data_IF_031972758292
#
_entry.id   IF_031972758292
#
_cell.length_a   1.000
_cell.length_b   1.000
_cell.length_c   1.000
_cell.angle_alpha   90.00
_cell.angle_beta   90.00
_cell.angle_gamma   90.00
#
_symmetry.space_group_name_H-M   'P 1'
#
loop_
_entity.id
_entity.type
_entity.pdbx_description
1 polymer ?
#
# COMPACT_ATOMS: atom_id res chain seq x y z
N UNK A 1 43.16 27.77 104.29
CA UNK A 1 43.48 29.70 103.82
C UNK A 1 43.22 29.73 102.71
N UNK A 2 42.24 31.17 102.00
CA UNK A 2 41.98 32.24 101.21
C UNK A 2 41.66 31.72 100.28
N UNK A 3 40.71 32.43 99.42
CA UNK A 3 39.57 33.29 99.68
C UNK A 3 39.46 33.80 98.16
N UNK A 4 37.89 33.99 98.30
CA UNK A 4 37.06 35.00 96.98
C UNK A 4 37.29 34.71 95.58
N UNK A 5 36.61 34.83 94.65
CA UNK A 5 35.45 35.64 94.15
C UNK A 5 34.34 34.43 93.59
N UNK A 6 32.90 35.51 94.07
CA UNK A 6 31.46 36.08 93.59
C UNK A 6 30.87 35.53 92.15
N UNK A 7 29.99 34.69 91.55
CA UNK A 7 28.68 34.69 91.34
C UNK A 7 28.72 35.87 90.15
N UNK A 8 27.18 35.86 89.44
CA UNK A 8 26.58 34.53 88.26
C UNK A 8 26.55 35.28 87.26
N UNK A 9 26.07 33.85 86.57
CA UNK A 9 25.19 34.14 84.85
C UNK A 9 24.97 32.40 84.02
N UNK A 10 23.14 32.98 84.20
CA UNK A 10 22.19 32.52 83.20
C UNK A 10 22.50 30.86 82.65
N UNK A 11 21.06 30.88 82.85
CA UNK A 11 20.81 29.72 82.16
C UNK A 11 21.08 28.52 80.86
N UNK A 12 21.21 28.00 80.06
CA UNK A 12 20.73 27.12 78.81
C UNK A 12 20.78 25.56 78.96
N UNK A 13 19.02 25.95 78.76
CA UNK A 13 18.50 24.47 78.78
C UNK A 13 18.97 23.84 77.54
N UNK A 14 19.29 22.65 77.51
CA UNK A 14 19.75 21.42 76.09
C UNK A 14 18.27 20.51 75.79
N UNK A 15 17.79 21.07 75.19
CA UNK A 15 16.51 19.99 74.65
C UNK A 15 17.57 19.74 73.44
N UNK A 16 17.19 18.00 73.43
CA UNK A 16 18.21 17.45 72.88
C UNK A 16 16.88 16.77 72.00
N UNK A 17 16.74 17.75 70.49
CA UNK A 17 16.06 17.42 69.37
C UNK A 17 16.89 15.99 68.45
N UNK A 18 16.27 15.25 68.66
CA UNK A 18 17.00 14.53 67.00
C UNK A 18 16.26 14.46 66.25
N UNK A 19 16.95 15.39 64.97
CA UNK A 19 16.86 15.49 63.97
C UNK A 19 16.68 14.18 62.88
N UNK A 20 15.97 13.12 62.63
CA UNK A 20 15.71 12.12 61.88
C UNK A 20 15.69 12.56 60.47
N UNK A 21 16.50 13.09 59.58
CA UNK A 21 16.34 13.18 58.38
C UNK A 21 16.09 11.81 57.38
N UNK A 22 15.04 11.78 57.14
CA UNK A 22 14.68 10.64 56.30
C UNK A 22 14.43 11.11 55.01
N UNK A 23 15.27 10.55 54.00
CA UNK A 23 15.53 10.53 52.30
C UNK A 23 14.31 10.09 51.86
N UNK A 24 13.21 10.92 51.44
CA UNK A 24 12.51 10.31 50.66
C UNK A 24 12.68 10.04 49.51
N UNK A 25 13.15 8.67 48.87
CA UNK A 25 13.24 8.39 47.40
C UNK A 25 11.72 8.41 46.45
N UNK A 26 12.06 9.35 45.84
CA UNK A 26 11.28 9.28 45.03
C UNK A 26 10.92 8.14 44.06
N UNK A 27 9.43 7.38 44.22
CA UNK A 27 9.17 5.98 43.69
C UNK A 27 8.45 6.25 42.56
N UNK A 28 10.05 6.32 41.37
CA UNK A 28 9.55 6.86 39.85
C UNK A 28 9.00 5.14 39.42
N UNK A 29 7.57 5.32 39.50
CA UNK A 29 6.85 4.76 38.97
C UNK A 29 6.72 4.61 37.69
N UNK A 30 6.94 3.92 36.67
CA UNK A 30 6.83 3.59 35.20
C UNK A 30 5.55 2.95 34.81
N UNK A 31 4.81 3.85 34.76
CA UNK A 31 3.34 3.74 34.41
C UNK A 31 3.66 3.11 33.10
N UNK A 32 3.56 1.96 32.59
CA UNK A 32 3.31 1.10 31.32
C UNK A 32 1.93 1.44 31.02
N UNK A 33 1.81 2.93 29.98
CA UNK A 33 0.89 2.98 29.24
C UNK A 33 0.17 2.17 28.65
N UNK A 34 -1.05 1.73 28.36
CA UNK A 34 -1.40 0.30 27.89
C UNK A 34 -1.89 1.20 27.03
N UNK A 35 -1.78 0.16 25.40
CA UNK A 35 -2.33 1.06 23.76
C UNK A 35 -3.43 1.59 24.45
N UNK A 36 -4.17 2.43 23.76
CA UNK A 36 -5.33 3.62 24.01
C UNK A 36 -5.96 3.18 22.87
N UNK A 37 -7.24 1.95 22.33
CA UNK A 37 -7.55 1.64 21.23
C UNK A 37 -8.81 2.56 20.70
N UNK A 38 -9.25 3.42 21.82
CA UNK A 38 -10.65 4.06 21.72
C UNK A 38 -10.39 5.43 21.97
N UNK A 39 -10.73 5.80 21.25
CA UNK A 39 -11.01 7.68 21.24
C UNK A 39 -12.15 8.50 21.79
N UNK A 40 -12.66 9.75 22.50
CA UNK A 40 -13.85 10.01 22.71
C UNK A 40 -14.11 10.91 21.52
N UNK A 41 -13.50 11.37 20.56
CA UNK A 41 -13.66 12.31 19.37
C UNK A 41 -13.79 11.46 18.13
N UNK A 42 -13.44 9.92 18.58
CA UNK A 42 -13.98 8.75 17.41
C UNK A 42 -15.32 7.85 17.86
N UNK A 43 -16.61 8.36 17.14
CA UNK A 43 -17.82 7.81 17.67
C UNK A 43 -17.82 6.28 17.37
N UNK A 44 -18.40 5.43 17.69
CA UNK A 44 -18.83 4.27 17.21
C UNK A 44 -19.24 4.27 15.40
N UNK A 45 -20.08 5.19 15.32
CA UNK A 45 -20.34 5.43 13.59
C UNK A 45 -19.90 6.23 12.74
N UNK A 46 -18.34 6.11 13.32
CA UNK A 46 -17.27 7.30 12.74
C UNK A 46 -17.23 6.05 11.77
N UNK A 47 -16.74 6.38 10.53
CA UNK A 47 -16.85 5.71 8.78
C UNK A 47 -15.38 5.06 8.86
N UNK A 48 -14.54 5.71 9.85
CA UNK A 48 -13.28 5.48 9.95
C UNK A 48 -12.53 4.88 11.03
N UNK A 49 -13.30 4.85 11.85
CA UNK A 49 -13.68 3.90 13.62
C UNK A 49 -12.71 2.36 13.69
N UNK A 50 -12.71 1.42 12.91
CA UNK A 50 -12.54 0.42 12.44
C UNK A 50 -11.33 0.13 12.18
N UNK A 51 -11.06 1.05 11.10
CA UNK A 51 -9.28 1.55 10.83
C UNK A 51 -8.82 1.90 12.22
N UNK A 52 -9.05 2.88 12.53
CA UNK A 52 -8.68 3.87 13.56
C UNK A 52 -7.96 2.87 14.89
N UNK A 53 -9.49 2.18 15.71
CA UNK A 53 -8.98 1.26 16.25
C UNK A 53 -7.91 -0.13 15.56
N UNK A 54 -7.86 -0.59 15.04
CA UNK A 54 -7.05 -1.24 14.44
C UNK A 54 -5.72 -1.26 14.01
N UNK A 55 -5.63 0.32 14.36
CA UNK A 55 -4.10 0.46 14.12
C UNK A 55 -3.70 0.83 15.59
N UNK A 56 -4.60 1.46 16.15
CA UNK A 56 -4.22 2.02 18.08
C UNK A 56 -3.68 0.65 18.80
N UNK A 57 -4.72 -0.17 18.26
CA UNK A 57 -4.42 -1.60 19.13
C UNK A 57 -3.21 -2.02 19.10
N UNK A 58 -2.44 -1.86 17.67
CA UNK A 58 -1.53 -2.29 17.30
C UNK A 58 0.11 -1.31 17.07
N UNK A 59 -0.49 -0.14 18.05
CA UNK A 59 0.39 0.32 19.08
C UNK A 59 1.21 1.66 17.08
N UNK A 60 0.01 1.25 15.93
CA UNK A 60 0.64 2.09 15.03
C UNK A 60 0.63 3.71 14.84
N UNK A 61 -0.50 3.94 15.53
CA UNK A 61 -1.13 5.29 15.66
C UNK A 61 -1.30 5.07 17.08
N UNK A 62 -1.28 6.78 17.49
CA UNK A 62 -1.21 6.90 18.95
C UNK A 62 -2.70 8.53 18.77
N UNK A 63 -3.35 8.20 19.93
CA UNK A 63 -3.82 9.96 20.04
C UNK A 63 -2.49 10.98 20.90
N UNK A 64 -3.13 11.93 20.98
CA UNK A 64 -2.50 13.07 21.10
C UNK A 64 -2.28 13.04 23.25
N UNK A 65 -1.50 14.02 23.68
CA UNK A 65 -1.85 13.99 25.15
C UNK A 65 -3.28 13.91 25.60
N UNK A 66 -4.31 15.01 25.06
CA UNK A 66 -5.68 15.26 25.28
C UNK A 66 -6.11 13.69 25.44
N UNK A 67 -5.60 12.77 25.23
CA UNK A 67 -6.46 11.79 24.69
C UNK A 67 -7.41 11.43 23.92
N UNK A 68 -7.72 12.65 22.54
CA UNK A 68 -8.09 12.72 21.61
C UNK A 68 -7.46 12.16 19.73
N UNK A 69 -8.23 11.17 19.08
CA UNK A 69 -7.47 11.36 17.99
C UNK A 69 -7.07 12.25 17.00
N UNK A 70 -8.48 13.28 16.78
CA UNK A 70 -8.51 14.37 15.61
C UNK A 70 -8.69 14.07 14.55
N UNK A 71 -9.37 12.88 14.01
CA UNK A 71 -9.77 12.17 12.94
C UNK A 71 -10.07 13.32 11.55
N UNK A 72 -10.19 14.02 11.79
CA UNK A 72 -10.44 15.38 10.88
C UNK A 72 -9.72 16.35 10.38
N UNK A 73 -8.69 16.50 11.25
CA UNK A 73 -7.59 16.96 11.35
C UNK A 73 -6.66 16.92 9.83
N UNK A 74 -5.75 17.65 9.61
CA UNK A 74 -4.82 17.40 8.36
C UNK A 74 -3.64 16.82 8.81
N UNK A 75 -2.96 16.16 8.37
CA UNK A 75 -1.50 15.50 8.79
C UNK A 75 -0.14 15.91 7.73
N UNK A 76 0.54 16.30 9.11
CA UNK A 76 1.78 16.71 8.68
C UNK A 76 2.58 15.54 8.15
N UNK A 77 3.57 15.93 7.21
CA UNK A 77 4.38 15.34 6.09
C UNK A 77 5.43 14.24 6.97
N UNK A 78 5.82 14.89 8.82
CA UNK A 78 6.46 14.42 9.94
C UNK A 78 5.93 13.30 10.13
N UNK A 79 4.77 13.68 10.66
CA UNK A 79 3.75 12.89 11.33
C UNK A 79 3.04 11.44 10.53
N UNK A 80 3.33 11.70 8.93
CA UNK A 80 3.30 10.69 8.32
C UNK A 80 4.09 9.69 7.95
N UNK A 81 5.14 10.41 8.26
CA UNK A 81 6.76 9.09 8.03
C UNK A 81 6.17 8.50 9.38
N UNK A 82 6.18 8.79 10.58
CA UNK A 82 6.21 8.05 11.65
C UNK A 82 5.45 7.45 11.67
N UNK A 83 3.96 7.56 11.17
CA UNK A 83 3.18 6.23 10.88
C UNK A 83 3.54 5.23 10.28
N UNK A 84 4.00 5.43 8.69
CA UNK A 84 4.86 4.29 8.00
C UNK A 84 6.10 3.71 8.27
N UNK A 85 6.61 4.42 9.34
CA UNK A 85 7.98 3.45 9.80
C UNK A 85 7.14 2.83 10.75
N UNK A 86 6.31 2.90 11.78
CA UNK A 86 4.98 2.01 12.68
C UNK A 86 4.56 1.16 11.96
N UNK A 87 4.05 1.15 10.98
CA UNK A 87 3.07 0.34 10.28
C UNK A 87 4.31 -1.07 9.41
N UNK A 88 5.10 -0.31 8.95
CA UNK A 88 5.94 -1.02 7.96
C UNK A 88 7.38 -0.99 8.23
N UNK A 89 7.73 -2.81 8.83
CA UNK A 89 8.82 -2.85 8.85
C UNK A 89 9.29 -3.56 7.87
N UNK A 90 10.09 -2.75 6.94
CA UNK A 90 10.88 -2.96 5.31
C UNK A 90 12.33 -2.53 5.26
N UNK A 91 13.17 -3.97 4.82
CA UNK A 91 14.14 -3.87 4.71
C UNK A 91 14.69 -1.98 4.12
N UNK A 92 15.86 -1.99 4.38
CA UNK A 92 16.11 -0.09 3.82
C UNK A 92 16.52 -0.65 2.56
N UNK A 93 15.97 0.10 1.16
CA UNK A 93 16.17 -0.04 0.08
C UNK A 93 17.40 0.93 -0.44
N UNK A 94 17.82 1.83 1.02
CA UNK A 94 18.75 2.67 0.59
C UNK A 94 19.66 3.26 1.81
N UNK A 95 20.77 3.07 2.43
CA UNK A 95 21.72 3.24 3.57
C UNK A 95 21.59 5.36 3.06
N UNK A 96 21.42 6.09 4.19
CA UNK A 96 21.72 7.25 4.44
C UNK A 96 22.79 7.46 5.58
N UNK A 97 23.62 8.73 5.89
CA UNK A 97 24.00 9.35 6.91
C UNK A 97 22.97 9.85 7.88
N UNK A 98 22.65 9.24 8.64
CA UNK A 98 21.88 9.45 10.19
C UNK A 98 22.28 10.98 10.40
N UNK A 99 21.28 12.11 10.23
CA UNK A 99 21.65 13.27 11.65
C UNK A 99 21.20 14.30 10.95
N UNK A 100 21.10 14.52 9.17
CA UNK A 100 21.03 15.80 8.53
C UNK A 100 21.36 15.87 7.09
N UNK A 101 19.99 15.17 6.68
CA UNK A 101 20.16 15.14 5.26
C UNK A 101 19.01 16.33 4.62
N UNK A 102 18.07 16.66 5.40
CA UNK A 102 16.95 17.99 5.31
C UNK A 102 17.97 19.02 6.18
N UNK A 103 17.76 20.42 5.34
CA UNK A 103 18.09 21.64 6.13
C UNK A 103 16.94 22.13 7.17
N UNK A 104 16.05 21.86 6.99
CA UNK A 104 14.59 21.74 7.71
C UNK A 104 14.51 20.63 8.42
N UNK A 105 15.25 19.96 8.64
CA UNK A 105 15.07 18.79 10.31
C UNK A 105 16.13 18.84 10.95
N UNK A 106 16.08 19.80 11.94
CA UNK A 106 16.85 19.90 13.18
C UNK A 106 17.53 18.61 14.08
N UNK A 107 18.68 18.71 14.44
CA UNK A 107 19.01 17.36 15.09
C UNK A 107 18.33 17.36 16.33
N UNK A 108 17.71 15.91 16.46
CA UNK A 108 17.01 15.83 17.81
C UNK A 108 15.22 15.94 16.96
N UNK A 109 15.50 16.42 16.33
CA UNK A 109 13.79 16.58 15.67
C UNK A 109 13.01 15.22 15.98
N UNK A 110 12.04 15.08 16.66
CA UNK A 110 10.94 14.17 16.87
C UNK A 110 11.24 12.54 16.02
N UNK A 111 10.76 13.88 14.78
CA UNK A 111 10.75 12.41 13.70
C UNK A 111 12.05 11.94 12.54
N UNK A 112 12.71 12.36 13.34
CA UNK A 112 14.29 12.47 12.66
C UNK A 112 14.61 11.33 12.33
N UNK A 113 14.07 9.94 12.69
CA UNK A 113 14.27 8.54 12.48
C UNK A 113 13.41 8.46 11.58
N UNK A 114 12.12 8.79 12.13
CA UNK A 114 11.09 8.25 10.82
C UNK A 114 11.36 9.26 9.86
N UNK A 115 11.97 10.29 9.57
CA UNK A 115 12.01 10.41 8.09
C UNK A 115 12.80 10.03 7.24
N UNK A 116 13.74 9.54 7.99
CA UNK A 116 15.03 8.75 7.79
C UNK A 116 14.59 7.73 6.84
N UNK A 117 14.06 6.68 7.80
CA UNK A 117 13.73 5.42 7.55
C UNK A 117 12.23 5.30 6.38
N UNK A 118 11.51 6.09 6.35
CA UNK A 118 10.10 6.40 5.40
C UNK A 118 11.33 6.53 3.89
N UNK A 119 11.82 7.68 4.32
CA UNK A 119 13.35 7.84 2.89
C UNK A 119 14.05 6.71 2.43
N UNK A 120 14.33 6.36 3.45
CA UNK A 120 15.63 5.05 3.27
C UNK A 120 14.37 3.64 2.14
N UNK A 121 13.39 3.54 3.01
CA UNK A 121 12.21 2.77 1.98
C UNK A 121 11.45 3.07 1.40
N UNK A 122 12.12 4.30 0.38
CA UNK A 122 11.16 4.74 -0.52
C UNK A 122 9.72 5.51 -0.51
N UNK A 123 9.13 5.46 0.25
CA UNK A 123 7.95 5.63 0.67
C UNK A 123 8.00 6.82 0.76
N UNK A 124 8.80 8.20 1.33
CA UNK A 124 8.96 9.28 0.84
C UNK A 124 10.02 9.80 0.74
N UNK A 125 9.81 11.07 0.09
CA UNK A 125 11.10 11.93 -0.42
C UNK A 125 11.44 13.55 0.01
N UNK A 126 12.28 14.59 0.06
CA UNK A 126 12.46 15.49 0.37
C UNK A 126 12.70 16.36 -1.18
N UNK A 127 12.41 17.30 -1.44
CA UNK A 127 13.29 18.08 -2.68
C UNK A 127 14.08 19.07 -2.36
N UNK A 128 15.04 19.25 -3.22
CA UNK A 128 16.46 20.33 -2.91
C UNK A 128 16.58 20.19 -1.32
N UNK A 129 17.00 19.35 -0.81
CA UNK A 129 17.56 19.15 1.02
C UNK A 129 16.21 19.70 1.74
N UNK A 130 15.24 19.73 1.18
CA UNK A 130 14.03 20.09 2.27
C UNK A 130 13.13 19.03 2.29
N UNK A 131 12.88 19.18 3.31
CA UNK A 131 11.76 17.59 4.07
C UNK A 131 10.20 18.21 3.80
N UNK A 132 10.17 19.60 4.67
CA UNK A 132 9.63 19.90 4.94
C UNK A 132 8.28 19.64 5.95
N UNK A 133 8.83 19.12 7.17
CA UNK A 133 8.28 18.20 8.34
C UNK A 133 6.72 18.65 7.98
N UNK A 134 6.45 19.96 8.65
CA UNK A 134 4.91 20.80 8.64
C UNK A 134 4.20 20.70 7.28
N UNK A 135 4.74 20.57 6.49
CA UNK A 135 3.44 20.46 5.12
C UNK A 135 2.68 19.20 5.03
N UNK A 136 1.54 19.89 4.89
CA UNK A 136 0.25 18.85 5.04
C UNK A 136 0.64 17.96 3.99
N UNK A 137 0.18 16.57 4.14
CA UNK A 137 0.24 15.84 3.09
C UNK A 137 -1.26 15.74 2.05
N UNK A 138 -1.26 15.89 0.74
CA UNK A 138 -2.29 15.19 -0.23
C UNK A 138 -2.46 14.09 -0.59
N UNK A 139 -3.97 13.62 -0.44
CA UNK A 139 -4.54 12.11 -0.54
C UNK A 139 -3.54 11.79 -2.03
N UNK A 140 -3.02 11.94 -2.83
CA UNK A 140 -2.27 11.36 -3.61
C UNK A 140 -1.12 11.30 -3.45
N UNK A 141 -0.52 12.14 -2.48
CA UNK A 141 1.13 12.33 -2.02
C UNK A 141 0.92 11.09 -1.47
N UNK A 142 0.22 10.43 -0.50
CA UNK A 142 -0.23 9.44 0.72
C UNK A 142 -0.33 8.10 -0.22
N UNK A 143 -1.06 8.07 -1.17
CA UNK A 143 -1.02 6.88 -2.01
C UNK A 143 0.04 6.49 -2.56
N UNK A 144 0.72 7.67 -3.33
CA UNK A 144 1.62 7.61 -4.22
C UNK A 144 3.06 7.16 -3.03
N UNK A 145 3.39 7.14 -1.91
CA UNK A 145 4.09 7.15 -0.65
C UNK A 145 3.89 5.44 -0.50
N UNK A 146 2.81 5.03 -0.21
CA UNK A 146 2.54 3.78 -0.01
C UNK A 146 2.37 2.30 -1.07
N UNK A 147 2.41 3.27 -2.72
CA UNK A 147 2.56 2.56 -3.81
C UNK A 147 3.94 2.03 -3.63
N UNK A 148 4.63 3.75 -3.72
CA UNK A 148 6.30 3.14 -3.96
C UNK A 148 7.13 2.47 -2.74
N UNK A 149 6.49 2.66 -1.36
CA UNK A 149 7.41 1.78 -0.68
C UNK A 149 7.37 0.36 -0.82
N UNK A 150 5.95 0.29 -1.25
CA UNK A 150 5.78 -1.52 -1.40
C UNK A 150 5.92 -1.90 -2.78
N UNK A 151 6.61 -1.03 -3.38
CA UNK A 151 6.76 -1.26 -5.14
C UNK A 151 5.49 -1.77 -5.61
N UNK A 152 4.22 -1.12 -5.45
CA UNK A 152 3.05 -1.74 -5.97
C UNK A 152 3.25 -1.49 -7.65
N UNK A 153 3.48 -1.92 -8.58
CA UNK A 153 3.67 -2.31 -10.38
C UNK A 153 2.05 -2.37 -10.68
N UNK A 154 1.30 -1.65 -11.71
CA UNK A 154 0.20 -2.41 -12.24
C UNK A 154 0.85 -2.51 -13.58
N UNK A 155 1.72 -4.00 -13.64
CA UNK A 155 1.73 -4.41 -15.01
C UNK A 155 0.41 -5.05 -16.04
N UNK A 156 0.29 -4.38 -16.91
CA UNK A 156 -1.19 -4.92 -17.55
C UNK A 156 -0.63 -6.34 -18.23
N UNK A 157 -0.99 -7.25 -18.13
CA UNK A 157 -0.73 -8.56 -18.69
C UNK A 157 -0.30 -8.51 -19.96
N UNK A 158 0.76 -9.15 -20.29
CA UNK A 158 1.21 -8.63 -21.45
C UNK A 158 0.71 -9.79 -21.95
N UNK A 159 -0.15 -9.63 -23.30
CA UNK A 159 -0.58 -10.67 -23.83
C UNK A 159 0.53 -11.06 -25.18
N UNK A 160 1.21 -11.77 -25.05
CA UNK A 160 1.95 -11.62 -26.08
C UNK A 160 1.37 -12.56 -27.62
N UNK A 161 1.08 -11.38 -28.52
CA UNK A 161 0.67 -11.38 -29.43
C UNK A 161 1.50 -12.19 -30.38
N UNK A 162 1.78 -13.23 -30.33
CA UNK A 162 2.54 -14.05 -31.34
C UNK A 162 1.88 -13.21 -32.43
N UNK A 163 1.93 -12.05 -33.36
CA UNK A 163 1.93 -11.83 -34.59
C UNK A 163 2.85 -12.60 -35.85
N UNK A 164 1.61 -13.57 -36.13
CA UNK A 164 2.78 -14.44 -37.30
C UNK A 164 2.80 -13.32 -38.22
N UNK A 165 4.37 -13.59 -38.72
CA UNK A 165 5.09 -12.66 -39.18
C UNK A 165 4.43 -12.91 -40.70
N UNK A 166 3.24 -11.91 -40.98
CA UNK A 166 2.62 -12.05 -42.74
C UNK A 166 4.13 -11.10 -43.15
N UNK A 167 5.06 -11.93 -43.90
CA UNK A 167 6.28 -11.85 -44.89
C UNK A 167 5.51 -11.26 -46.22
N UNK A 168 5.96 -9.84 -45.84
CA UNK A 168 4.95 -8.94 -47.37
C UNK A 168 5.82 -9.27 -48.45
N UNK A 169 4.58 -10.32 -49.93
CA UNK A 169 4.82 -11.09 -51.28
C UNK A 169 5.51 -10.38 -51.60
N UNK A 170 6.15 -9.04 -51.15
CA UNK A 170 7.71 -8.28 -52.19
C UNK A 170 8.59 -8.72 -51.89
N UNK A 171 8.69 -9.68 -50.79
CA UNK A 171 9.88 -10.44 -50.68
C UNK A 171 10.59 -11.85 -51.25
N UNK A 172 10.47 -11.64 -52.50
CA UNK A 172 11.01 -12.31 -53.28
C UNK A 172 11.77 -11.71 -54.38
N UNK A 173 13.33 -12.00 -53.79
CA UNK A 173 14.56 -11.87 -54.66
C UNK A 173 15.92 -12.41 -54.42
N UNK A 174 16.69 -13.54 -54.37
CA UNK A 174 17.75 -13.67 -54.99
C UNK A 174 18.98 -13.58 -53.88
N UNK A 175 19.14 -14.70 -53.24
CA UNK A 175 20.69 -14.57 -52.61
C UNK A 175 21.28 -15.96 -53.01
N UNK A 176 21.99 -15.86 -53.91
CA UNK A 176 22.83 -17.20 -54.72
C UNK A 176 23.45 -18.10 -53.68
N UNK A 177 23.44 -19.41 -53.97
CA UNK A 177 24.00 -20.94 -53.26
C UNK A 177 25.39 -19.97 -52.64
N UNK A 178 25.27 -20.45 -51.34
CA UNK A 178 27.05 -21.23 -50.92
C UNK A 178 26.61 -22.35 -50.40
N UNK A 179 27.37 -23.44 -50.72
CA UNK A 179 27.30 -24.70 -50.51
C UNK A 179 28.42 -24.32 -49.06
N UNK A 180 28.39 -24.78 -47.56
CA UNK A 180 28.66 -25.07 -46.63
C UNK A 180 28.14 -26.77 -46.61
N UNK A 181 28.45 -28.00 -46.47
CA UNK A 181 28.34 -29.19 -45.91
C UNK A 181 27.90 -29.06 -44.38
N UNK A 182 27.34 -29.57 -43.91
CA UNK A 182 27.44 -30.03 -42.15
C UNK A 182 26.65 -31.33 -42.32
N UNK A 183 27.43 -31.95 -41.41
CA UNK A 183 27.26 -33.79 -41.58
C UNK A 183 25.99 -33.73 -40.17
N UNK A 184 25.20 -34.93 -40.94
CA UNK A 184 23.92 -35.45 -40.70
C UNK A 184 24.53 -36.35 -39.07
N UNK A 185 23.30 -36.32 -38.61
CA UNK A 185 23.43 -37.47 -37.28
C UNK A 185 22.10 -37.66 -36.97
N UNK A 186 21.93 -39.27 -37.49
CA UNK A 186 20.47 -39.65 -37.32
C UNK A 186 19.84 -40.16 -35.52
N UNK A 187 18.84 -40.23 -35.38
CA UNK A 187 18.50 -40.67 -34.50
C UNK A 187 17.98 -42.49 -34.42
N UNK A 188 18.32 -42.94 -33.58
CA UNK A 188 18.08 -44.36 -33.22
C UNK A 188 16.99 -44.63 -32.26
N UNK A 189 16.40 -45.31 -32.92
CA UNK A 189 14.83 -45.73 -32.27
C UNK A 189 15.00 -46.84 -31.36
N UNK A 190 14.46 -47.12 -30.61
CA UNK A 190 14.21 -48.44 -29.64
C UNK A 190 13.29 -48.69 -29.24
N UNK A 191 12.06 -49.55 -30.14
CA UNK A 191 10.69 -50.52 -29.36
C UNK A 191 11.62 -51.15 -27.97
N UNK A 192 10.21 -51.32 -27.12
CA UNK A 192 8.87 -52.20 -27.44
C UNK A 192 8.29 -52.41 -26.11
N UNK A 193 7.19 -53.12 -26.21
CA UNK A 193 6.11 -53.74 -25.07
C UNK A 193 5.20 -52.86 -23.80
N UNK A 194 3.61 -53.64 -24.61
CA UNK A 194 2.99 -54.10 -24.01
C UNK A 194 2.30 -54.47 -22.49
N UNK A 195 1.41 -54.30 -22.29
CA UNK A 195 -0.14 -54.35 -22.94
C UNK A 195 -1.04 -54.07 -22.25
N UNK A 196 -2.52 -54.03 -22.27
CA UNK A 196 -3.77 -53.17 -22.27
C UNK A 196 -4.92 -53.70 -20.68
N UNK A 197 -5.68 -52.82 -20.49
CA UNK A 197 -7.00 -53.68 -19.95
C UNK A 197 -8.08 -51.80 -20.54
N UNK A 198 -8.64 -52.38 -21.19
CA UNK A 198 -10.17 -52.75 -21.35
C UNK A 198 -11.25 -51.91 -20.99
N UNK A 199 -12.27 -52.17 -21.46
CA UNK A 199 -13.81 -51.35 -21.34
C UNK A 199 -14.05 -49.87 -22.37
N UNK A 200 -14.55 -49.74 -23.15
CA UNK A 200 -16.07 -49.94 -23.38
C UNK A 200 -16.93 -48.96 -23.12
N UNK A 201 -18.08 -48.38 -23.77
CA UNK A 201 -18.06 -47.85 -25.13
C UNK A 201 -19.60 -47.29 -24.95
N UNK A 202 -19.78 -46.02 -25.86
CA UNK A 202 -21.74 -45.95 -26.48
C UNK A 202 -21.04 -44.28 -27.42
N UNK A 203 -21.39 -45.31 -28.46
CA UNK A 203 -21.67 -44.55 -29.99
C UNK A 203 -23.83 -44.78 -29.97
N UNK A 204 -23.87 -43.10 -30.34
CA UNK A 204 -25.25 -43.55 -31.93
C UNK A 204 -25.49 -41.96 -31.71
N UNK A 205 -25.07 -41.33 -32.77
CA UNK A 205 -25.64 -41.11 -34.08
C UNK A 205 -27.00 -41.00 -34.22
N UNK A 206 -27.43 -39.84 -34.95
CA UNK A 206 -28.29 -40.01 -35.81
C UNK A 206 -28.19 -38.35 -36.68
N UNK A 207 -28.05 -38.08 -38.03
CA UNK A 207 -28.43 -37.07 -38.60
C UNK A 207 -29.58 -37.66 -40.25
N UNK A 208 -30.26 -37.24 -41.19
CA UNK A 208 -29.95 -36.29 -41.88
C UNK A 208 -31.19 -35.99 -42.44
N UNK A 209 -31.55 -35.02 -43.28
CA UNK A 209 -31.10 -34.70 -44.62
C UNK A 209 -32.02 -33.17 -45.31
N UNK A 210 -31.61 -32.33 -45.80
CA UNK A 210 -31.32 -32.32 -48.08
C UNK A 210 -32.31 -30.99 -48.04
N UNK A 211 -31.21 -29.97 -49.00
CA UNK A 211 -31.93 -29.60 -50.53
C UNK A 211 -31.73 -28.47 -50.27
N UNK A 212 -30.56 -27.63 -51.34
CA UNK A 212 -30.77 -27.32 -52.83
C UNK A 212 -31.96 -26.12 -52.85
N UNK A 213 -31.62 -25.10 -53.76
CA UNK A 213 -31.08 -25.14 -54.69
C UNK A 213 -31.08 -23.13 -55.16
N UNK A 214 -29.58 -22.70 -55.49
CA UNK A 214 -29.77 -21.40 -56.67
C UNK A 214 -30.05 -20.05 -56.75
N UNK A 215 -28.95 -19.23 -56.82
CA UNK A 215 -29.11 -18.04 -57.24
C UNK A 215 -29.99 -16.67 -57.23
N UNK A 216 -28.80 -15.65 -57.77
CA UNK A 216 -29.16 -14.07 -58.49
C UNK A 216 -27.99 -13.19 -56.95
N UNK A 217 -27.34 -12.66 -58.16
CA UNK A 217 -26.24 -11.72 -57.43
C UNK A 217 -26.31 -10.40 -57.41
N UNK A 218 -26.39 -9.76 -56.12
CA UNK A 218 -25.89 -8.38 -56.03
C UNK A 218 -25.91 -7.78 -55.17
N UNK A 219 -24.55 -7.17 -54.36
CA UNK A 219 -24.10 -6.10 -53.86
C UNK A 219 -25.21 -5.33 -52.44
N UNK A 220 -24.48 -4.98 -51.95
CA UNK A 220 -23.18 -4.29 -51.06
C UNK A 220 -23.47 -4.49 -49.45
N UNK A 221 -22.40 -4.63 -49.14
CA UNK A 221 -22.55 -4.09 -47.30
C UNK A 221 -22.93 -4.66 -46.35
N UNK A 222 -22.30 -5.74 -45.71
CA UNK A 222 -22.62 -6.11 -44.21
C UNK A 222 -21.34 -7.12 -43.91
N UNK A 223 -20.80 -6.87 -42.78
CA UNK A 223 -20.47 -7.33 -41.65
C UNK A 223 -19.86 -8.61 -42.03
N UNK A 224 -18.76 -8.96 -40.90
CA UNK A 224 -18.21 -10.28 -40.79
C UNK A 224 -17.86 -10.17 -39.29
N UNK A 225 -18.40 -10.39 -38.29
CA UNK A 225 -18.66 -11.31 -36.89
C UNK A 225 -17.80 -12.75 -37.13
N UNK A 226 -16.79 -12.97 -36.71
CA UNK A 226 -16.64 -14.75 -36.20
C UNK A 226 -16.26 -14.29 -34.92
N UNK A 227 -17.01 -14.98 -34.21
CA UNK A 227 -17.16 -14.81 -32.61
C UNK A 227 -15.52 -16.04 -32.38
N UNK A 228 -15.22 -15.44 -31.09
CA UNK A 228 -14.99 -16.18 -29.98
C UNK A 228 -13.39 -16.99 -30.29
N UNK A 229 -12.66 -16.79 -29.41
CA UNK A 229 -11.82 -16.60 -27.98
C UNK A 229 -11.64 -15.21 -27.51
N UNK A 230 -12.25 -14.56 -26.83
CA UNK A 230 -12.06 -13.13 -26.67
C UNK A 230 -11.12 -13.51 -25.24
N UNK A 231 -9.83 -13.55 -25.22
CA UNK A 231 -8.94 -13.23 -24.06
C UNK A 231 -9.36 -11.72 -23.91
N UNK A 232 -9.99 -11.40 -23.50
CA UNK A 232 -10.19 -9.63 -23.05
C UNK A 232 -8.76 -9.04 -22.30
N UNK A 233 -8.14 -8.44 -23.34
CA UNK A 233 -6.80 -7.74 -22.70
C UNK A 233 -7.11 -7.22 -21.42
N UNK A 234 -5.78 -7.26 -20.75
CA UNK A 234 -6.14 -6.16 -19.80
C UNK A 234 -6.27 -4.97 -19.38
N UNK A 235 -7.37 -4.40 -18.54
CA UNK A 235 -7.82 -3.07 -19.09
C UNK A 235 -6.05 -1.93 -18.30
N UNK A 236 -6.13 -1.09 -18.88
CA UNK A 236 -5.05 -0.16 -18.91
C UNK A 236 -4.91 0.20 -17.49
N UNK A 237 -3.85 0.70 -16.91
CA UNK A 237 -3.76 1.90 -16.10
C UNK A 237 -4.74 2.93 -15.91
N UNK A 238 -4.87 3.40 -16.64
CA UNK A 238 -5.41 4.59 -16.87
C UNK A 238 -7.09 3.91 -17.34
N UNK A 239 -7.25 3.17 -17.65
CA UNK A 239 -8.69 2.72 -17.84
C UNK A 239 -9.45 2.47 -16.69
N UNK A 240 -8.47 1.70 -15.89
CA UNK A 240 -8.95 1.65 -14.33
C UNK A 240 -9.11 2.47 -13.27
N UNK A 241 -8.43 3.65 -13.60
CA UNK A 241 -8.39 5.09 -12.78
C UNK A 241 -9.70 5.69 -13.39
N UNK A 242 -10.14 5.73 -14.92
CA UNK A 242 -11.15 6.30 -15.11
C UNK A 242 -12.70 5.83 -14.88
N UNK A 243 -12.49 4.29 -14.65
CA UNK A 243 -13.67 3.70 -14.37
C UNK A 243 -13.56 3.90 -13.26
N UNK A 244 -12.91 3.57 -11.63
CA UNK A 244 -13.02 4.07 -10.20
C UNK A 244 -12.96 5.41 -10.30
N UNK A 245 -12.66 6.64 -10.60
CA UNK A 245 -12.92 8.09 -10.25
C UNK A 245 -13.78 8.95 -11.27
N UNK A 246 -14.41 9.85 -10.37
CA UNK A 246 -15.04 10.68 -11.13
C UNK A 246 -14.41 11.72 -11.59
N UNK A 247 -13.23 11.96 -10.55
CA UNK A 247 -11.68 13.10 -10.91
C UNK A 247 -10.96 12.40 -11.30
N UNK A 248 -10.85 11.38 -11.95
CA UNK A 248 -9.94 10.60 -12.73
C UNK A 248 -8.95 12.11 -13.54
N UNK A 249 -9.44 12.56 -13.77
CA UNK A 249 -9.03 13.73 -14.93
C UNK A 249 -7.97 14.93 -14.40
N UNK A 250 -7.85 14.88 -12.74
CA UNK A 250 -7.23 15.36 -11.53
C UNK A 250 -5.67 14.74 -11.44
N UNK A 251 -5.78 13.50 -11.79
CA UNK A 251 -4.73 12.69 -11.55
C UNK A 251 -3.51 12.89 -12.43
N UNK A 252 -2.42 13.29 -11.94
CA UNK A 252 -1.47 13.59 -12.86
C UNK A 252 -1.03 12.75 -13.67
N UNK A 253 -0.52 12.89 -14.93
CA UNK A 253 -0.13 11.32 -15.86
C UNK A 253 0.71 10.10 -15.03
N UNK A 254 1.75 10.75 -14.30
CA UNK A 254 2.72 9.98 -13.65
C UNK A 254 2.33 9.12 -12.54
N UNK A 255 1.09 9.34 -12.00
CA UNK A 255 1.21 8.74 -11.00
C UNK A 255 -0.28 7.66 -11.08
N UNK A 256 -0.78 7.93 -12.40
CA UNK A 256 -2.07 7.12 -12.78
C UNK A 256 -1.56 5.37 -12.40
N UNK A 257 -0.23 4.83 -12.76
CA UNK A 257 0.09 3.33 -12.69
C UNK A 257 -0.20 2.80 -11.33
N UNK A 258 0.27 3.67 -10.32
CA UNK A 258 0.41 3.40 -9.01
C UNK A 258 -0.90 3.55 -8.06
N UNK A 259 -1.62 4.48 -8.16
CA UNK A 259 -3.14 4.76 -8.45
C UNK A 259 -3.88 3.64 -8.69
N UNK A 260 -3.95 2.95 -9.93
CA UNK A 260 -4.30 1.95 -10.41
C UNK A 260 -4.15 1.02 -9.62
N UNK A 261 -2.95 0.81 -9.14
CA UNK A 261 -2.18 -0.54 -8.71
C UNK A 261 -2.84 -0.62 -6.90
N UNK A 262 -3.05 0.56 -6.26
CA UNK A 262 -3.65 0.53 -4.90
C UNK A 262 -4.69 0.49 -4.98
N UNK A 263 -5.61 0.87 -6.01
CA UNK A 263 -7.31 0.63 -6.48
C UNK A 263 -7.19 -0.88 -6.52
N UNK A 264 -6.89 -1.32 -7.63
CA UNK A 264 -6.42 -3.24 -7.50
C UNK A 264 -6.67 -3.94 -6.61
N UNK A 265 -5.23 -3.37 -5.25
CA UNK A 265 -5.44 -3.74 -3.97
C UNK A 265 -6.63 -3.28 -2.96
N UNK A 266 -7.03 -2.96 -2.97
CA UNK A 266 -8.44 -2.16 -2.38
C UNK A 266 -8.02 -1.81 -0.99
N UNK A 267 -6.72 -0.75 -1.93
CA UNK A 267 -5.74 0.37 -0.25
C UNK A 267 -6.55 1.02 -0.54
N UNK A 268 -6.86 1.77 -1.72
CA UNK A 268 -7.68 3.30 -1.88
C UNK A 268 -9.49 3.22 -1.07
N UNK A 269 -9.07 4.04 0.11
CA UNK A 269 -10.49 4.37 0.49
C UNK A 269 -10.84 5.71 0.60
N UNK A 270 -11.88 6.16 0.31
CA UNK A 270 -12.56 7.77 -0.44
C UNK A 270 -13.86 7.91 0.67
N UNK A 271 -13.66 8.73 1.13
CA UNK A 271 -15.01 9.67 1.70
C UNK A 271 -15.34 10.70 1.55
N UNK A 272 -16.62 11.16 1.76
CA UNK A 272 -18.22 10.41 1.72
C UNK A 272 -18.05 9.38 0.31
N UNK A 273 -17.70 9.61 -1.02
CA UNK A 273 -18.04 9.21 -2.08
C UNK A 273 -16.55 7.94 -2.55
N UNK A 274 -17.58 6.78 -2.59
CA UNK A 274 -16.07 6.07 -3.27
C UNK A 274 -15.39 6.29 -4.09
N UNK A 275 -16.07 6.61 -5.12
CA UNK A 275 -15.81 7.25 -6.30
C UNK A 275 -15.39 8.24 -7.34
N UNK A 276 -14.68 9.09 -5.85
CA UNK A 276 -14.11 10.58 -5.72
C UNK A 276 -12.88 10.86 -5.05
N UNK A 277 -11.77 10.76 -5.91
CA UNK A 277 -10.45 10.52 -5.29
C UNK A 277 -10.27 11.69 -4.28
N UNK A 278 -10.15 13.22 -5.07
CA UNK A 278 -9.54 14.38 -4.30
C UNK A 278 -8.54 14.58 -4.41
N UNK A 279 -7.22 14.45 -5.46
CA UNK A 279 -5.90 14.14 -5.38
C UNK A 279 -5.43 15.09 -4.73
N UNK A 280 -6.02 16.39 -4.66
CA UNK A 280 -4.96 17.77 -4.43
C UNK A 280 -5.19 17.96 -3.45
N UNK A 281 -5.98 17.38 -2.07
CA UNK A 281 -7.21 17.86 -0.87
C UNK A 281 -6.04 17.60 0.02
N UNK A 282 -5.47 18.34 0.97
CA UNK A 282 -5.07 17.50 2.70
C UNK A 282 -5.32 16.01 2.68
N UNK A 283 -4.97 15.20 2.92
CA UNK A 283 -4.88 13.84 3.90
C UNK A 283 -5.25 14.29 5.04
N UNK A 284 -6.64 13.73 5.91
CA UNK A 284 -7.10 13.71 7.43
C UNK A 284 -6.18 12.63 8.26
N UNK A 285 -6.28 12.64 9.44
CA UNK A 285 -5.79 11.42 9.95
C UNK A 285 -6.42 9.90 9.54
N UNK A 286 -7.99 10.22 9.80
CA UNK A 286 -8.61 9.37 9.59
C UNK A 286 -8.84 8.76 8.03
N UNK A 287 -8.30 9.41 7.25
CA UNK A 287 -8.53 9.28 5.96
C UNK A 287 -7.27 8.04 6.01
N UNK A 288 -6.15 8.64 6.62
CA UNK A 288 -4.75 8.43 6.48
C UNK A 288 -4.69 6.63 6.84
N UNK A 289 -4.99 6.90 8.65
CA UNK A 289 -5.30 5.40 8.92
C UNK A 289 -6.36 4.20 8.18
N UNK A 290 -7.39 4.62 7.44
CA UNK A 290 -8.09 3.91 6.39
C UNK A 290 -7.13 3.66 5.27
N UNK A 291 -6.39 4.54 4.90
CA UNK A 291 -5.03 3.93 3.73
C UNK A 291 -3.99 2.50 4.37
N UNK A 292 -3.59 3.49 5.39
CA UNK A 292 -2.20 2.46 5.95
C UNK A 292 -2.88 0.70 6.62
N UNK A 293 -4.44 1.08 6.80
CA UNK A 293 -5.05 -0.17 7.35
C UNK A 293 -5.59 -1.40 6.53
N UNK A 294 -5.91 -0.53 5.20
CA UNK A 294 -5.70 -1.06 4.39
C UNK A 294 -4.59 -1.89 3.26
N UNK A 295 -3.38 -1.39 3.68
CA UNK A 295 -2.35 -1.44 2.92
C UNK A 295 -1.73 -2.18 3.99
N UNK A 296 -1.57 -2.58 5.24
CA UNK A 296 -1.59 -3.56 5.91
C UNK A 296 -2.45 -4.88 5.65
N UNK A 297 -3.47 -4.71 5.42
CA UNK A 297 -4.84 -5.88 5.59
C UNK A 297 -4.49 -6.13 4.13
N UNK A 298 -3.91 -5.29 2.78
CA UNK A 298 -3.09 -6.05 1.82
C UNK A 298 -2.06 -6.69 1.72
N UNK A 299 -0.96 -6.73 2.63
CA UNK A 299 -0.15 -7.25 2.98
C UNK A 299 -0.24 -8.86 3.63
N UNK A 300 -1.57 -9.20 4.10
CA UNK A 300 -2.12 -9.63 5.11
C UNK A 300 -1.69 -10.03 6.77
N UNK A 301 -1.23 -8.24 7.14
CA UNK A 301 -0.40 -7.73 8.21
C UNK A 301 -1.98 -7.96 9.27
N UNK A 302 -2.84 -7.96 8.74
CA UNK A 302 -3.66 -7.22 9.59
C UNK A 302 -5.36 -7.81 8.78
N UNK A 303 -6.56 -8.26 9.87
CA UNK A 303 -8.09 -8.91 8.88
C UNK A 303 -7.80 -7.96 8.15
N UNK A 304 -8.97 -8.51 7.16
CA UNK A 304 -9.81 -7.35 6.21
C UNK A 304 -10.95 -6.83 6.53
N UNK A 305 -11.17 -5.84 6.49
CA UNK A 305 -12.63 -5.29 6.84
C UNK A 305 -13.93 -6.06 6.46
N UNK A 306 -14.73 -6.28 7.37
CA UNK A 306 -15.89 -7.21 6.81
C UNK A 306 -16.63 -6.42 6.49
N UNK A 307 -17.06 -7.08 5.44
CA UNK A 307 -17.82 -6.31 4.24
C UNK A 307 -19.34 -5.85 4.83
N UNK A 308 -20.02 -6.07 5.53
CA UNK A 308 -21.24 -5.42 6.52
C UNK A 308 -20.84 -4.54 7.10
N UNK A 309 -19.71 -3.76 7.63
CA UNK A 309 -19.27 -2.98 8.04
C UNK A 309 -19.76 -1.40 7.44
N UNK A 310 -19.96 -0.31 7.97
CA UNK A 310 -19.65 1.28 7.22
C UNK A 310 -18.45 1.42 7.01
N UNK A 311 -17.51 1.02 7.48
CA UNK A 311 -16.14 1.13 6.94
C UNK A 311 -15.94 1.11 5.36
N UNK A 312 -16.19 -0.31 4.89
CA UNK A 312 -16.33 -1.56 4.05
C UNK A 312 -17.01 -0.28 2.52
N UNK A 313 -17.62 0.35 2.83
CA UNK A 313 -18.78 1.18 1.78
C UNK A 313 -17.84 2.09 1.33
N UNK A 314 -16.63 2.60 2.19
CA UNK A 314 -16.06 3.32 1.42
C UNK A 314 -14.63 3.08 0.82
N UNK A 315 -13.95 1.70 0.48
CA UNK A 315 -13.52 0.92 0.41
C UNK A 315 -13.32 0.88 -1.45
N UNK A 316 -12.72 1.25 -2.15
CA UNK A 316 -13.15 1.20 -3.53
C UNK A 316 -12.19 -0.01 -4.54
N UNK A 317 -13.75 -0.93 -4.34
CA UNK A 317 -13.58 -2.12 -4.83
C UNK A 317 -13.54 -1.77 -6.53
N UNK A 318 -12.44 -2.08 -7.04
CA UNK A 318 -12.09 -2.54 -9.04
C UNK A 318 -12.81 -3.81 -8.92
N UNK A 319 -13.55 -4.36 -9.60
CA UNK A 319 -13.88 -5.25 -10.23
C UNK A 319 -13.32 -5.38 -11.90
N UNK A 320 -12.06 -6.40 -12.42
CA UNK A 320 -12.62 -6.08 -14.03
C UNK A 320 -13.96 -6.65 -14.39
N UNK A 321 -14.67 -5.71 -15.21
CA UNK A 321 -16.10 -5.62 -15.91
C UNK A 321 -15.52 -6.82 -17.02
N UNK A 322 -15.99 -8.14 -16.65
CA UNK A 322 -16.21 -9.07 -17.96
C UNK A 322 -16.50 -8.95 -19.28
#
# INVERSE_FOLDING_TARGET
>A
MNNLRRLPIISASIVTIGLAIGAAIPLVTNAQSSPQSTFPDVKPDYWAQPFIKGLAERNVITGYPDGRYRPKQALDRDEFAAIIRKAFDQDKEKQIKSGSIYKDVPEGYWANKAIEEAVEAGFLSGNENLFRPRKEVTKLEAINALARGLDLSYKPATVTTTTPKIIPPYIRRRIARRKRKSRVMLPIAMTSLMQPLLIQKANAAKTPKISQNNSGNSSTAANNSKQNTTATAPLSAASIVQQAYKDANKIPENAVPRVAAATKQNIVVNYPNSNILNPNRAISRGETAALVYQTMAAQGKVPPIENNSLASKYIVKFKDVK
#
